data_IF_917272096353
#
_entry.id   IF_917272096353
#
_cell.length_a   1.000
_cell.length_b   1.000
_cell.length_c   1.000
_cell.angle_alpha   90.00
_cell.angle_beta   90.00
_cell.angle_gamma   90.00
#
_symmetry.space_group_name_H-M   'P 1'
#
loop_
_entity.id
_entity.type
_entity.pdbx_description
1 polymer ?
#
# COMPACT_ATOMS: atom_id res chain seq x y z
N UNK A 1 -11.41 -10.30 -19.79
CA UNK A 1 -10.21 -10.14 -19.38
C UNK A 1 -9.54 -9.68 -20.71
N UNK A 2 -8.05 -8.72 -20.87
CA UNK A 2 -7.49 -8.64 -22.12
C UNK A 2 -7.40 -9.72 -22.73
N UNK A 3 -6.87 -9.52 -23.86
CA UNK A 3 -5.66 -10.50 -24.35
C UNK A 3 -4.47 -9.78 -24.39
N UNK A 4 -3.05 -10.90 -24.55
CA UNK A 4 -1.81 -10.70 -24.35
C UNK A 4 -1.57 -9.96 -25.78
N UNK A 5 -1.88 -9.64 -26.47
CA UNK A 5 -1.85 -9.07 -28.12
C UNK A 5 -2.53 -7.51 -27.38
N UNK A 6 -3.75 -7.10 -26.43
CA UNK A 6 -4.08 -5.99 -26.15
C UNK A 6 -3.38 -5.47 -24.88
N UNK A 7 -2.33 -6.00 -24.26
CA UNK A 7 -1.78 -5.49 -22.98
C UNK A 7 -0.39 -5.50 -24.04
N UNK A 8 0.04 -5.98 -24.86
CA UNK A 8 1.79 -5.94 -25.25
C UNK A 8 1.06 -4.15 -25.82
N UNK A 9 0.13 -4.26 -26.72
CA UNK A 9 -0.28 -2.48 -27.55
C UNK A 9 -0.51 -1.73 -26.47
N UNK A 10 -0.80 -1.92 -25.12
CA UNK A 10 -0.83 -0.77 -23.88
C UNK A 10 0.50 -0.44 -23.85
N UNK A 11 1.16 -1.90 -23.68
CA UNK A 11 2.32 -1.51 -23.15
C UNK A 11 3.61 -0.47 -23.93
N UNK A 12 3.48 -0.68 -25.08
CA UNK A 12 4.06 0.15 -25.98
C UNK A 12 3.12 1.34 -26.03
N UNK A 13 2.29 1.45 -26.60
CA UNK A 13 1.73 2.97 -26.28
C UNK A 13 2.25 3.54 -24.69
N UNK A 14 2.41 3.02 -23.61
CA UNK A 14 2.88 3.77 -22.25
C UNK A 14 3.93 3.76 -22.45
N UNK A 15 4.53 2.88 -22.96
CA UNK A 15 6.77 3.12 -23.64
C UNK A 15 6.96 4.36 -24.39
N UNK A 16 6.00 4.84 -25.58
CA UNK A 16 5.83 5.93 -26.72
C UNK A 16 5.83 7.47 -25.68
N UNK A 17 4.49 6.93 -25.02
CA UNK A 17 4.26 8.23 -23.81
C UNK A 17 5.33 8.83 -22.93
N UNK A 18 6.25 7.86 -22.24
CA UNK A 18 7.16 8.05 -21.17
C UNK A 18 8.12 8.39 -21.77
N UNK A 19 8.55 7.89 -23.05
CA UNK A 19 9.50 8.75 -23.82
C UNK A 19 10.05 9.94 -24.34
N UNK A 20 8.14 10.52 -24.65
CA UNK A 20 8.06 11.85 -25.05
C UNK A 20 7.58 12.63 -23.73
N UNK A 21 7.60 12.25 -22.98
CA UNK A 21 7.43 13.00 -21.91
C UNK A 21 8.52 14.12 -21.55
N UNK A 22 8.29 15.27 -21.29
CA UNK A 22 9.26 16.50 -20.29
C UNK A 22 9.47 15.83 -18.79
N UNK A 23 8.52 15.49 -18.36
CA UNK A 23 8.78 15.30 -16.95
C UNK A 23 7.21 13.77 -16.67
N UNK A 24 8.32 12.87 -15.57
CA UNK A 24 7.31 12.25 -14.80
C UNK A 24 7.33 12.36 -13.65
N UNK A 25 5.75 12.35 -12.96
CA UNK A 25 5.16 12.10 -11.54
C UNK A 25 4.94 10.72 -11.70
N UNK A 26 5.27 10.10 -10.38
CA UNK A 26 5.08 8.61 -10.04
C UNK A 26 4.22 8.74 -9.15
N UNK A 27 3.12 8.61 -8.29
CA UNK A 27 2.22 7.90 -7.68
C UNK A 27 2.61 6.68 -7.03
N UNK A 28 3.69 6.86 -6.02
CA UNK A 28 3.24 5.28 -5.06
C UNK A 28 2.67 5.24 -3.88
N UNK A 29 1.61 3.75 -3.27
CA UNK A 29 1.53 3.24 -2.56
C UNK A 29 1.69 2.37 -1.87
N UNK A 30 1.70 2.30 -0.50
CA UNK A 30 2.66 0.60 0.05
C UNK A 30 2.86 -0.38 -0.39
N UNK A 31 1.68 -0.57 -1.51
CA UNK A 31 1.45 -1.40 -2.70
C UNK A 31 2.66 -1.83 -3.42
N UNK A 32 3.92 -0.89 -3.44
CA UNK A 32 5.26 -1.13 -4.19
C UNK A 32 5.99 -1.64 -3.22
N UNK A 33 6.02 -1.57 -1.85
CA UNK A 33 6.73 -2.24 -0.87
C UNK A 33 6.52 -3.98 -0.33
N UNK A 34 5.44 -4.58 -1.50
CA UNK A 34 4.92 -5.67 -0.97
C UNK A 34 6.33 -6.79 -1.22
N UNK A 35 6.44 -7.03 -2.19
CA UNK A 35 7.68 -7.68 -3.11
C UNK A 35 8.93 -7.54 -2.43
N UNK A 36 9.04 -6.06 -1.30
CA UNK A 36 10.60 -6.01 -0.14
C UNK A 36 10.19 -6.88 1.23
N UNK A 37 8.95 -7.08 1.49
CA UNK A 37 8.42 -7.92 2.61
C UNK A 37 7.68 -6.82 3.29
N UNK A 38 7.53 -5.24 2.78
CA UNK A 38 6.66 -4.68 3.79
C UNK A 38 5.15 -5.06 2.82
N UNK A 39 4.31 -5.22 4.42
CA UNK A 39 2.84 -5.29 4.12
C UNK A 39 2.43 -3.70 3.90
N UNK A 40 1.64 -4.61 2.85
CA UNK A 40 0.62 -3.16 2.68
C UNK A 40 -0.51 -2.91 3.86
N UNK A 41 -0.72 -1.85 3.91
CA UNK A 41 -2.10 -1.14 5.14
C UNK A 41 -3.26 -1.84 5.09
N UNK A 42 -3.82 -1.87 3.81
CA UNK A 42 -5.18 -2.22 3.72
C UNK A 42 -5.78 -3.80 3.43
N UNK A 43 -4.41 -4.64 2.90
CA UNK A 43 -4.46 -5.97 2.66
C UNK A 43 -5.23 -6.67 4.05
N UNK A 44 -6.14 -7.13 3.95
CA UNK A 44 -7.00 -7.97 4.98
C UNK A 44 -5.69 -9.11 5.58
N UNK A 45 -5.00 -9.78 4.79
CA UNK A 45 -3.88 -10.96 5.22
C UNK A 45 -2.73 -9.46 5.76
N UNK A 46 -1.97 -9.35 5.05
CA UNK A 46 -0.79 -7.92 5.44
C UNK A 46 -0.59 -7.35 6.63
N UNK A 47 -1.89 -6.44 6.80
CA UNK A 47 -1.67 -5.78 7.76
C UNK A 47 -2.01 -6.89 9.60
N UNK A 48 -2.60 -7.68 9.46
CA UNK A 48 -3.01 -8.66 10.21
C UNK A 48 -1.36 -9.05 10.82
N UNK A 49 -0.56 -9.63 10.02
CA UNK A 49 0.41 -10.40 10.01
C UNK A 49 1.54 -9.18 10.43
N UNK A 50 1.70 -8.47 10.13
CA UNK A 50 2.62 -7.58 10.86
C UNK A 50 2.71 -6.55 12.45
N UNK A 51 1.00 -6.70 12.47
CA UNK A 51 0.27 -6.22 13.90
C UNK A 51 -0.15 -7.19 14.32
N UNK A 52 0.04 -8.41 15.22
CA UNK A 52 -0.33 -9.23 15.58
C UNK A 52 -1.03 -8.39 17.46
N UNK A 53 -0.86 -7.22 17.83
CA UNK A 53 -1.07 -6.68 18.74
C UNK A 53 -2.70 -6.23 17.98
N UNK A 54 -2.59 -5.29 16.99
CA UNK A 54 -4.13 -5.10 16.39
C UNK A 54 -5.06 -6.18 16.09
N UNK A 55 -4.49 -7.04 15.76
CA UNK A 55 -5.44 -8.35 15.46
C UNK A 55 -5.89 -9.07 16.98
N UNK A 56 -5.43 -8.86 17.94
CA UNK A 56 -6.11 -9.55 18.98
C UNK A 56 -6.85 -8.62 19.85
N UNK A 57 -6.63 -7.12 19.31
CA UNK A 57 -7.57 -5.41 19.96
C UNK A 57 -8.55 -5.36 18.74
N UNK A 58 -9.23 -6.33 17.71
CA UNK A 58 -10.12 -6.16 16.93
C UNK A 58 -9.69 -5.11 16.28
N UNK A 59 -8.59 -4.08 15.96
CA UNK A 59 -8.94 -2.74 15.27
C UNK A 59 -8.33 -3.36 13.94
N UNK A 60 -9.06 -1.92 13.06
CA UNK A 60 -8.54 -1.99 11.40
C UNK A 60 -7.20 -0.99 11.80
N UNK A 61 -6.23 -1.21 10.66
CA UNK A 61 -5.34 -0.16 10.73
C UNK A 61 -5.60 1.35 10.69
N UNK A 62 -6.81 1.68 10.15
CA UNK A 62 -6.97 3.19 10.66
C UNK A 62 -7.77 3.63 11.54
N UNK A 63 -8.44 2.61 12.59
CA UNK A 63 -8.47 2.88 14.05
C UNK A 63 -7.22 3.20 14.62
N UNK A 64 -5.98 2.37 14.17
CA UNK A 64 -4.84 2.24 15.38
C UNK A 64 -3.67 3.09 14.28
N UNK A 65 -4.02 3.90 13.63
CA UNK A 65 -3.38 4.89 12.82
C UNK A 65 -3.97 6.48 13.12
N UNK A 66 -4.56 6.87 14.11
CA UNK A 66 -5.10 7.84 15.01
C UNK A 66 -4.31 8.78 15.69
N UNK A 67 -4.04 9.44 15.73
CA UNK A 67 -3.70 10.87 16.86
C UNK A 67 -3.59 10.50 18.12
N UNK A 68 -5.19 10.30 18.59
CA UNK A 68 -6.20 9.74 19.86
C UNK A 68 -5.20 8.87 21.00
N UNK A 69 -4.41 7.60 20.40
CA UNK A 69 -4.12 7.27 21.01
C UNK A 69 -2.81 7.43 22.01
N UNK A 70 -1.89 8.51 21.37
CA UNK A 70 -1.15 9.26 21.61
C UNK A 70 -1.47 9.94 23.66
N UNK A 71 -2.62 10.12 23.13
CA UNK A 71 -3.10 10.72 24.73
C UNK A 71 -3.69 9.94 25.33
N UNK A 72 -5.16 8.85 24.59
CA UNK A 72 -5.59 8.04 25.62
C UNK A 72 -4.83 6.83 26.27
N UNK A 73 -3.86 6.05 25.21
CA UNK A 73 -3.38 4.88 25.46
C UNK A 73 -1.73 5.34 24.81
N UNK A 74 -0.51 5.84 25.39
CA UNK A 74 0.13 6.51 24.54
C UNK A 74 1.15 4.92 24.24
N UNK A 75 1.09 3.72 25.21
CA UNK A 75 1.80 2.72 25.33
C UNK A 75 1.13 1.88 24.07
N UNK A 76 -0.01 1.98 23.69
CA UNK A 76 -0.48 1.46 22.48
C UNK A 76 0.02 2.00 21.18
N UNK A 77 -0.06 3.20 21.27
CA UNK A 77 0.44 4.42 20.30
C UNK A 77 1.90 3.71 19.82
N UNK A 78 2.95 3.14 20.62
CA UNK A 78 4.52 2.93 20.92
C UNK A 78 4.62 1.60 20.33
N UNK A 79 3.70 0.09 20.74
CA UNK A 79 3.79 -0.76 20.81
C UNK A 79 4.14 -1.44 19.54
#
# INVERSE_FOLDING_TARGET
>A
MMSKEQINDQIQKARDVLREADAVLITAGAGMGVDSSLPDFRGVEGFWRAYPIAKKLGLRFEELANPRWFRENPKLAWA
#
